data_IF_956973004483
#
_entry.id   IF_956973004483
#
_cell.length_a   1.000
_cell.length_b   1.000
_cell.length_c   1.000
_cell.angle_alpha   90.00
_cell.angle_beta   90.00
_cell.angle_gamma   90.00
#
_symmetry.space_group_name_H-M   'P 1'
#
loop_
_entity.id
_entity.type
_entity.pdbx_description
1 polymer ?
#
# COMPACT_ATOMS: atom_id res chain seq x y z
N UNK A 1 -3.99 -24.06 -0.21
CA UNK A 1 -3.19 -24.83 -0.75
C UNK A 1 -2.64 -23.73 -1.59
N UNK A 2 -1.21 -23.17 -2.08
CA UNK A 2 -1.11 -21.95 -2.89
C UNK A 2 -1.04 -23.08 -4.08
N UNK A 3 -1.78 -22.80 -5.57
CA UNK A 3 -1.97 -23.18 -6.40
C UNK A 3 -0.71 -22.70 -7.45
N UNK A 4 -0.54 -23.49 -8.09
CA UNK A 4 1.01 -23.59 -9.62
C UNK A 4 0.42 -21.86 -9.84
N UNK A 5 1.19 -21.20 -10.51
CA UNK A 5 1.27 -20.74 -11.82
C UNK A 5 0.61 -20.65 -12.53
N UNK A 6 -0.42 -19.95 -13.46
CA UNK A 6 -1.68 -20.03 -13.89
C UNK A 6 -0.80 -19.98 -15.43
N UNK A 7 0.08 -19.26 -16.00
CA UNK A 7 0.71 -18.85 -16.81
C UNK A 7 1.86 -19.87 -17.27
N UNK A 8 2.18 -20.23 -18.24
CA UNK A 8 3.14 -20.85 -18.75
C UNK A 8 4.83 -20.45 -19.08
N UNK A 9 4.71 -18.91 -18.62
CA UNK A 9 6.31 -18.41 -18.49
C UNK A 9 5.18 -17.25 -17.23
N UNK A 10 6.91 -16.64 -16.70
CA UNK A 10 6.48 -15.50 -16.09
C UNK A 10 7.72 -13.93 -16.60
N UNK A 11 7.54 -13.18 -16.41
CA UNK A 11 5.78 -12.58 -16.66
C UNK A 11 5.43 -13.42 -18.09
N UNK A 12 4.58 -13.49 -17.55
CA UNK A 12 3.04 -13.96 -18.92
C UNK A 12 2.96 -13.41 -20.56
N UNK A 13 1.88 -13.30 -21.13
CA UNK A 13 1.75 -12.21 -22.08
C UNK A 13 1.68 -11.08 -21.73
N UNK A 14 0.49 -10.74 -20.95
CA UNK A 14 -0.31 -9.44 -20.83
C UNK A 14 0.78 -8.53 -20.05
N UNK A 15 1.18 -9.30 -18.93
CA UNK A 15 2.20 -8.46 -18.47
C UNK A 15 3.24 -8.03 -19.75
N UNK A 16 4.03 -8.97 -20.09
CA UNK A 16 4.72 -8.66 -21.40
C UNK A 16 4.45 -6.97 -21.91
N UNK A 17 3.13 -7.21 -22.46
CA UNK A 17 2.71 -6.16 -23.28
C UNK A 17 2.46 -5.09 -22.78
N UNK A 18 1.90 -4.95 -21.55
CA UNK A 18 1.99 -3.66 -20.80
C UNK A 18 2.82 -3.56 -20.05
N UNK A 19 4.06 -4.08 -20.09
CA UNK A 19 5.54 -3.55 -20.11
C UNK A 19 6.29 -3.21 -21.14
N UNK A 20 5.91 -3.77 -21.97
CA UNK A 20 6.37 -2.84 -23.49
C UNK A 20 5.46 -1.54 -23.66
N UNK A 21 4.15 -0.95 -23.39
CA UNK A 21 3.65 0.13 -23.39
C UNK A 21 4.50 1.10 -22.15
N UNK A 22 4.54 0.52 -21.19
CA UNK A 22 5.19 1.42 -19.78
C UNK A 22 6.62 1.63 -20.17
N UNK A 23 7.54 1.09 -21.01
CA UNK A 23 8.93 1.58 -21.57
C UNK A 23 8.95 2.60 -22.55
N UNK A 24 7.93 2.74 -23.26
CA UNK A 24 7.61 3.20 -24.19
C UNK A 24 6.94 5.32 -23.66
N UNK A 25 6.18 4.91 -22.41
CA UNK A 25 5.32 6.36 -21.73
C UNK A 25 6.05 6.25 -20.22
N UNK A 26 6.95 5.90 -19.74
CA UNK A 26 7.66 5.65 -18.70
C UNK A 26 9.15 6.09 -18.71
N UNK A 27 9.56 7.21 -17.74
CA UNK A 27 11.01 7.50 -18.18
C UNK A 27 11.70 6.22 -17.67
N UNK A 28 12.81 6.14 -17.43
CA UNK A 28 13.60 5.28 -16.96
C UNK A 28 13.84 5.21 -15.82
N UNK A 29 14.02 6.82 -14.95
CA UNK A 29 13.87 6.95 -13.52
C UNK A 29 13.24 5.99 -12.67
N UNK A 30 12.32 5.76 -13.24
CA UNK A 30 11.07 4.97 -12.54
C UNK A 30 11.29 3.66 -13.12
N UNK A 31 11.26 2.95 -12.04
CA UNK A 31 11.78 1.53 -11.80
C UNK A 31 10.91 0.26 -11.48
N UNK A 32 10.59 -0.47 -11.86
CA UNK A 32 9.78 -1.39 -11.26
C UNK A 32 10.34 -2.35 -10.78
N UNK A 33 10.50 -2.86 -9.45
CA UNK A 33 11.03 -4.00 -8.83
C UNK A 33 11.26 -5.40 -9.50
N UNK A 34 9.60 -5.57 -9.62
CA UNK A 34 9.41 -7.32 -10.57
C UNK A 34 8.46 -6.66 -12.00
N UNK A 35 8.77 -7.88 -12.95
CA UNK A 35 8.24 -7.55 -14.06
C UNK A 35 6.37 -8.35 -13.83
N UNK A 36 5.96 -7.71 -12.73
CA UNK A 36 4.52 -8.14 -12.16
C UNK A 36 3.80 -7.01 -12.92
N UNK A 37 2.37 -7.00 -13.24
CA UNK A 37 1.20 -6.12 -13.33
C UNK A 37 0.18 -7.00 -12.42
N UNK A 38 0.24 -5.83 -11.40
CA UNK A 38 -1.31 -6.47 -10.99
C UNK A 38 -2.37 -6.07 -10.73
N UNK A 39 -2.93 -6.98 -11.13
CA UNK A 39 -4.62 -6.83 -11.88
C UNK A 39 -5.60 -6.47 -10.39
N UNK A 40 -4.88 -7.19 -8.64
CA UNK A 40 -5.66 -7.41 -7.61
C UNK A 40 -4.91 -7.55 -6.52
N UNK A 41 -4.93 -7.34 -5.35
CA UNK A 41 -4.33 -7.91 -4.07
C UNK A 41 -5.10 -7.98 -3.18
N UNK A 42 -4.97 -8.64 -2.45
CA UNK A 42 -5.86 -9.12 -0.76
C UNK A 42 -5.23 -9.61 0.15
N UNK A 43 -5.33 -9.04 1.20
CA UNK A 43 -4.33 -9.77 2.57
C UNK A 43 -3.24 -10.05 1.88
N UNK A 44 -2.42 -11.36 2.33
CA UNK A 44 -0.84 -11.53 1.79
C UNK A 44 -0.62 -11.54 0.30
N UNK A 45 -2.04 -11.72 -0.90
CA UNK A 45 -2.17 -12.29 -1.92
C UNK A 45 -2.23 -11.44 -2.82
N UNK A 46 -1.12 -11.60 -3.82
CA UNK A 46 -1.51 -10.73 -5.05
C UNK A 46 -1.58 -11.31 -7.12
N UNK A 47 -2.64 -11.05 -7.28
CA UNK A 47 -3.30 -11.44 -8.52
C UNK A 47 -2.74 -10.33 -9.53
N UNK A 48 -1.56 -11.56 -10.31
CA UNK A 48 -1.70 -10.83 -11.48
C UNK A 48 -2.46 -10.76 -13.21
N UNK A 49 -2.08 -9.42 -14.10
CA UNK A 49 -3.28 -9.57 -15.31
C UNK A 49 -3.44 -10.91 -15.80
N UNK A 50 -2.30 -11.89 -15.53
CA UNK A 50 -1.86 -13.11 -16.13
C UNK A 50 -2.87 -14.38 -15.81
N UNK A 51 -3.62 -13.76 -13.97
CA UNK A 51 -4.18 -14.65 -13.15
C UNK A 51 -3.47 -15.60 -12.57
N UNK A 52 -2.07 -15.31 -12.30
CA UNK A 52 -0.92 -15.73 -11.27
C UNK A 52 -1.32 -15.50 -9.65
N UNK A 53 -1.50 -16.33 -9.05
CA UNK A 53 -0.81 -15.41 -7.33
C UNK A 53 0.22 -15.93 -6.78
N UNK A 54 0.18 -14.46 -6.28
CA UNK A 54 1.53 -14.59 -5.43
C UNK A 54 1.35 -14.31 -4.23
N UNK A 55 1.91 -14.96 -3.08
CA UNK A 55 2.07 -14.45 -1.61
C UNK A 55 2.98 -13.14 -1.60
N UNK A 56 2.94 -12.47 -1.41
CA UNK A 56 3.02 -10.82 -1.13
C UNK A 56 3.80 -10.58 -0.06
N UNK A 57 5.38 -10.93 -0.18
CA UNK A 57 6.50 -10.50 0.39
C UNK A 57 6.84 -9.58 0.55
N UNK A 58 6.84 -8.36 -0.31
CA UNK A 58 7.38 -7.08 -0.78
C UNK A 58 6.79 -6.24 0.34
N UNK A 59 5.46 -6.51 0.36
CA UNK A 59 4.52 -5.68 1.59
C UNK A 59 4.15 -4.15 0.73
N UNK A 60 4.31 -3.86 -0.38
CA UNK A 60 4.18 -2.63 -1.30
C UNK A 60 5.42 -1.81 -0.60
N UNK A 61 6.94 -2.49 0.45
CA UNK A 61 7.69 -1.46 0.97
C UNK A 61 6.58 -0.64 2.13
N UNK A 62 5.87 -1.72 2.92
CA UNK A 62 5.02 -0.91 3.89
C UNK A 62 3.93 0.58 3.71
N UNK A 63 4.36 0.88 2.15
CA UNK A 63 3.54 1.98 2.20
C UNK A 63 1.91 1.95 2.03
N UNK A 64 1.61 2.92 2.51
CA UNK A 64 -0.28 3.39 2.25
C UNK A 64 -0.31 4.66 1.94
N UNK A 65 -1.11 4.60 0.30
CA UNK A 65 -1.57 5.79 -0.24
C UNK A 65 -2.59 6.33 0.28
N UNK A 66 -2.91 7.79 1.19
CA UNK A 66 -4.03 8.06 1.30
C UNK A 66 -4.59 9.44 0.38
N UNK A 67 -6.19 9.37 0.13
CA UNK A 67 -6.73 10.18 -0.98
C UNK A 67 -7.68 10.40 -0.58
N UNK A 68 -8.02 11.93 -0.82
CA UNK A 68 -9.53 12.35 0.19
C UNK A 68 -10.56 11.49 -0.65
N UNK A 69 -10.04 11.65 -1.98
CA UNK A 69 -11.29 10.45 -2.93
C UNK A 69 -10.71 9.60 -3.96
N UNK A 70 -11.36 8.41 -3.81
CA UNK A 70 -11.12 7.91 -4.23
C UNK A 70 -10.99 7.04 -6.25
N UNK A 71 -11.64 8.26 -6.71
CA UNK A 71 -12.10 8.22 -8.43
C UNK A 71 -10.37 9.15 -8.56
N UNK A 72 -10.74 10.64 -8.39
CA UNK A 72 -9.79 11.68 -8.25
C UNK A 72 -8.36 11.47 -7.59
N UNK A 73 -8.20 10.60 -7.10
CA UNK A 73 -6.99 10.24 -6.34
C UNK A 73 -6.15 11.66 -5.39
N UNK A 74 -6.85 12.46 -5.38
CA UNK A 74 -6.37 13.76 -4.47
C UNK A 74 -5.60 13.02 -3.14
N UNK A 75 -4.34 13.94 -3.67
CA UNK A 75 -3.52 13.16 -2.11
C UNK A 75 -4.07 13.78 -0.95
N UNK A 76 -4.57 12.86 0.39
CA UNK A 76 -4.73 13.26 1.39
C UNK A 76 -3.33 14.02 2.48
N UNK A 77 -2.62 14.84 2.33
CA UNK A 77 -1.73 15.73 2.34
C UNK A 77 -2.00 15.52 4.23
N UNK A 78 -2.63 16.51 4.52
CA UNK A 78 -2.96 17.07 6.04
C UNK A 78 -3.37 16.15 6.59
N UNK A 79 -3.83 15.16 5.89
CA UNK A 79 -5.00 14.22 7.01
C UNK A 79 -3.69 12.71 7.06
N UNK A 80 -3.12 12.73 6.26
CA UNK A 80 -1.69 12.27 6.26
C UNK A 80 -0.74 12.31 7.50
N UNK A 81 -0.44 13.52 8.02
CA UNK A 81 0.29 14.17 8.39
C UNK A 81 -0.38 14.33 10.17
N UNK A 82 -1.46 14.11 10.27
CA UNK A 82 -2.07 14.23 11.20
C UNK A 82 -2.60 12.83 11.94
N UNK A 83 -3.00 11.71 10.77
CA UNK A 83 -2.12 10.64 11.35
C UNK A 83 -0.79 9.89 11.68
N UNK A 84 0.23 10.69 11.58
CA UNK A 84 1.43 10.67 11.84
C UNK A 84 1.30 10.86 13.24
N UNK A 85 1.06 12.18 13.50
CA UNK A 85 0.93 12.63 14.71
C UNK A 85 0.17 11.58 15.75
N UNK A 86 -1.05 11.30 15.21
CA UNK A 86 -1.57 10.55 16.22
C UNK A 86 -1.12 9.51 16.66
N UNK A 87 -0.45 8.44 15.49
CA UNK A 87 0.13 7.04 16.13
C UNK A 87 1.57 7.78 16.82
N UNK A 88 2.42 8.50 17.32
CA UNK A 88 3.35 8.96 17.39
C UNK A 88 3.10 9.42 18.84
N UNK A 89 1.78 10.16 18.89
CA UNK A 89 1.42 10.23 20.40
C UNK A 89 1.06 8.88 21.21
N UNK A 90 0.64 8.09 20.54
CA UNK A 90 0.03 6.82 21.14
C UNK A 90 0.82 5.68 21.06
N UNK A 91 2.05 5.98 20.64
CA UNK A 91 3.46 5.03 20.96
C UNK A 91 3.70 4.72 19.65
N UNK A 92 3.21 4.74 18.11
CA UNK A 92 3.60 3.57 17.48
C UNK A 92 4.33 4.89 16.29
N UNK A 93 5.24 4.48 16.01
CA UNK A 93 6.18 5.11 14.74
C UNK A 93 5.88 4.78 13.66
N UNK A 94 5.57 5.53 12.73
CA UNK A 94 5.38 5.61 11.17
C UNK A 94 6.10 6.79 10.60
N UNK A 95 6.36 6.60 9.59
CA UNK A 95 7.07 7.60 8.46
C UNK A 95 6.31 8.10 7.34
N UNK A 96 6.20 9.46 7.08
CA UNK A 96 5.93 9.63 5.85
C UNK A 96 6.51 9.52 4.63
N UNK A 97 6.08 9.58 3.47
CA UNK A 97 6.73 9.24 2.17
C UNK A 97 5.87 10.27 1.06
N UNK A 98 6.49 9.84 -0.35
CA UNK A 98 5.97 10.18 -1.77
C UNK A 98 6.11 11.67 -1.98
N UNK A 99 6.50 12.04 -3.10
CA UNK A 99 6.61 13.22 -3.46
C UNK A 99 4.92 14.36 -2.83
N UNK A 100 4.32 13.98 -2.74
CA UNK A 100 2.91 14.68 -2.02
C UNK A 100 2.77 14.79 -0.56
N UNK A 101 3.74 14.03 0.28
CA UNK A 101 3.68 13.66 1.60
C UNK A 101 2.04 12.95 2.02
N UNK A 102 1.31 12.48 1.13
CA UNK A 102 0.41 11.10 1.29
C UNK A 102 0.31 10.10 1.97
N UNK A 103 1.62 9.71 1.57
CA UNK A 103 2.15 7.71 1.88
C UNK A 103 2.06 7.56 3.42
N UNK A 104 2.08 6.72 4.21
CA UNK A 104 2.13 6.33 5.13
C UNK A 104 3.13 5.18 5.24
N UNK A 105 4.37 5.02 5.77
CA UNK A 105 5.05 3.70 5.99
C UNK A 105 5.43 2.90 7.01
N UNK A 106 5.24 1.89 7.23
CA UNK A 106 5.09 0.85 8.39
C UNK A 106 6.44 0.04 7.77
N UNK A 107 7.77 -0.09 8.69
CA UNK A 107 8.57 -0.77 8.47
C UNK A 107 9.10 -1.49 9.92
N UNK A 108 7.93 -2.50 10.61
CA UNK A 108 8.36 -3.30 11.63
C UNK A 108 9.42 -4.34 11.37
N UNK A 109 9.89 -4.38 12.51
CA UNK A 109 11.18 -4.94 12.47
C UNK A 109 10.60 -6.64 12.34
N UNK A 110 11.73 -7.43 11.79
CA UNK A 110 11.47 -8.56 11.92
C UNK A 110 11.36 -9.50 13.11
N UNK A 111 11.74 -9.32 14.07
CA UNK A 111 11.87 -9.40 15.38
C UNK A 111 10.33 -9.28 15.98
N UNK A 112 9.61 -8.42 15.52
CA UNK A 112 8.35 -8.40 16.39
C UNK A 112 7.20 -8.97 16.45
N UNK A 113 6.66 -9.48 17.27
CA UNK A 113 5.88 -10.48 17.81
C UNK A 113 4.35 -10.04 17.42
N UNK A 114 3.84 -11.09 17.22
CA UNK A 114 2.32 -10.70 16.99
C UNK A 114 1.29 -10.31 17.91
N UNK A 115 1.78 -10.05 19.26
CA UNK A 115 0.93 -9.13 19.82
C UNK A 115 1.37 -7.89 19.96
N UNK A 116 2.66 -7.67 19.60
CA UNK A 116 3.01 -5.92 19.22
C UNK A 116 2.84 -5.89 17.84
N UNK A 117 2.52 -6.47 16.82
CA UNK A 117 1.40 -6.44 15.46
C UNK A 117 0.18 -6.06 15.94
N UNK A 118 -0.60 -6.94 16.51
CA UNK A 118 -1.85 -6.52 17.03
C UNK A 118 -1.90 -4.82 17.54
N UNK A 119 -0.95 -4.75 18.54
CA UNK A 119 -1.34 -3.18 19.43
C UNK A 119 -0.83 -2.17 18.43
N UNK A 120 0.17 -2.46 17.30
CA UNK A 120 0.11 -1.72 16.31
C UNK A 120 -0.94 -1.12 15.50
N UNK A 121 -1.81 -2.43 15.12
CA UNK A 121 -3.13 -2.00 14.53
C UNK A 121 -3.93 -1.59 14.88
N UNK A 122 -3.97 -2.19 16.39
CA UNK A 122 -4.98 -1.20 17.28
C UNK A 122 -4.91 0.26 17.51
N UNK A 123 -3.49 0.61 17.61
CA UNK A 123 -3.47 2.55 17.42
C UNK A 123 -3.63 2.71 16.28
N UNK A 124 -3.24 2.18 14.94
CA UNK A 124 -3.71 2.49 13.78
C UNK A 124 -5.50 2.76 13.43
N UNK A 125 -6.25 1.70 14.05
CA UNK A 125 -7.70 1.75 13.70
C UNK A 125 -7.87 2.75 14.65
N UNK A 126 -8.14 3.21 15.81
CA UNK A 126 -8.54 3.86 17.00
C UNK A 126 -7.97 5.62 16.34
N UNK A 127 -6.33 5.70 15.66
CA UNK A 127 -6.38 6.78 15.31
C UNK A 127 -7.20 7.30 13.84
N UNK A 128 -7.38 6.22 12.62
CA UNK A 128 -8.59 6.35 11.77
C UNK A 128 -9.91 6.63 11.97
N UNK A 129 -10.67 5.76 13.46
CA UNK A 129 -11.61 6.03 13.71
C UNK A 129 -11.55 7.44 14.17
N UNK A 130 -10.59 8.33 15.14
CA UNK A 130 -10.64 9.18 15.63
C UNK A 130 -11.24 10.45 14.43
N UNK A 131 -10.37 10.22 13.04
CA UNK A 131 -10.59 11.19 12.45
C UNK A 131 -11.49 11.14 11.29
N UNK A 132 -12.02 9.92 11.10
CA UNK A 132 -13.43 9.49 10.70
C UNK A 132 -14.47 10.33 11.70
N UNK A 133 -14.49 10.51 12.32
CA UNK A 133 -15.58 10.60 13.76
C UNK A 133 -15.37 12.47 14.00
N UNK A 134 -14.10 12.56 13.94
CA UNK A 134 -14.04 14.63 13.51
C UNK A 134 -14.82 14.96 12.05
N UNK A 135 -14.51 13.93 11.05
CA UNK A 135 -15.09 14.63 9.80
C UNK A 135 -16.88 14.96 9.80
N UNK A 136 -16.93 13.93 10.56
CA UNK A 136 -18.47 13.82 10.64
C UNK A 136 -19.23 15.13 11.56
N UNK A 137 -18.29 15.72 11.96
CA UNK A 137 -19.29 16.66 13.46
C UNK A 137 -18.35 18.19 13.01
N UNK A 138 -17.78 18.55 11.58
CA UNK A 138 -17.45 19.43 10.83
C UNK A 138 -18.32 20.32 9.75
N UNK A 139 -19.44 19.35 9.83
CA UNK A 139 -20.66 19.22 8.48
C UNK A 139 -22.39 19.68 9.13
N UNK A 140 -21.93 19.84 10.42
CA UNK A 140 -23.22 20.44 10.86
C UNK A 140 -22.85 22.28 11.72
#
# INVERSE_FOLDING_TARGET
MIQALKSNTLPGNYSQELHKRYQQAVPIGVYNLTPLYVQSAKEAMITDVDGNNFIDFAGGIGAMELVTDHVTKEPAKELTAQLIKEFWKNGLISIGAGIHDNVLRFLPPLVISNEEIDKGFEIINQAFEALCQNSKRSGE
#
